data_IF_573155686506
#
_entry.id   IF_573155686506
#
_cell.length_a   1.000
_cell.length_b   1.000
_cell.length_c   1.000
_cell.angle_alpha   90.00
_cell.angle_beta   90.00
_cell.angle_gamma   90.00
#
_symmetry.space_group_name_H-M   'P 1'
#
loop_
_entity.id
_entity.type
_entity.pdbx_description
1 polymer ?
#
# COMPACT_ATOMS: atom_id res chain seq x y z
N UNK A 1 25.14 1.86 6.80
CA UNK A 1 25.09 1.21 7.51
C UNK A 1 23.91 1.36 8.49
N UNK A 2 22.44 0.80 8.34
CA UNK A 2 21.62 0.67 9.46
C UNK A 2 21.85 0.03 10.26
N UNK A 3 22.30 -0.20 11.88
CA UNK A 3 22.35 -1.38 12.43
C UNK A 3 20.69 -1.68 13.19
N UNK A 4 20.20 -2.61 12.92
CA UNK A 4 18.90 -2.99 13.24
C UNK A 4 19.34 -3.84 14.83
N UNK A 5 18.52 -3.24 15.71
CA UNK A 5 18.35 -4.34 17.06
C UNK A 5 18.36 -5.88 17.10
N UNK A 6 19.40 -6.24 17.53
CA UNK A 6 19.38 -7.89 17.90
C UNK A 6 17.91 -8.69 17.99
N UNK A 7 17.04 -8.01 18.75
CA UNK A 7 15.81 -8.71 18.40
C UNK A 7 15.10 -8.85 16.99
N UNK A 8 15.08 -8.00 16.66
CA UNK A 8 14.51 -7.60 15.08
C UNK A 8 15.02 -8.26 13.89
N UNK A 9 17.04 -8.29 14.30
CA UNK A 9 17.61 -9.31 12.97
C UNK A 9 17.31 -11.14 13.78
N UNK A 10 17.19 -11.23 14.66
CA UNK A 10 17.10 -12.65 14.64
C UNK A 10 15.14 -13.05 13.91
N UNK A 11 14.31 -11.91 14.19
CA UNK A 11 12.79 -12.20 13.84
C UNK A 11 13.45 -12.19 11.99
N UNK A 12 14.32 -11.19 11.38
CA UNK A 12 14.20 -11.45 9.99
C UNK A 12 15.07 -12.67 9.32
N UNK A 13 15.80 -13.25 10.51
CA UNK A 13 16.25 -14.53 9.99
C UNK A 13 15.72 -15.17 10.08
N UNK A 14 14.66 -15.59 11.02
CA UNK A 14 13.49 -16.89 11.34
C UNK A 14 12.72 -16.41 9.87
N UNK A 15 12.50 -15.53 9.61
CA UNK A 15 11.05 -15.11 9.20
C UNK A 15 11.64 -15.51 7.28
N UNK A 16 13.08 -15.44 7.18
CA UNK A 16 14.13 -16.26 5.67
C UNK A 16 14.19 -17.49 5.71
N UNK A 17 14.20 -18.13 6.44
CA UNK A 17 14.38 -19.59 6.63
C UNK A 17 12.89 -19.83 6.29
N UNK A 18 11.96 -19.49 7.13
CA UNK A 18 10.85 -19.76 6.81
C UNK A 18 9.79 -19.76 5.60
N UNK A 19 10.75 -18.40 4.61
CA UNK A 19 10.50 -17.95 3.11
C UNK A 19 11.08 -18.77 1.85
N UNK A 20 12.46 -19.28 2.98
CA UNK A 20 13.26 -20.00 1.92
C UNK A 20 14.55 -18.83 1.05
N UNK A 21 13.99 -17.73 1.31
CA UNK A 21 15.00 -16.36 0.77
C UNK A 21 15.93 -15.64 1.15
N UNK A 22 17.25 -15.44 0.81
CA UNK A 22 18.09 -15.03 1.71
C UNK A 22 17.44 -13.34 2.74
N UNK A 23 18.29 -13.13 3.34
CA UNK A 23 17.78 -12.51 4.69
C UNK A 23 17.68 -10.76 4.00
N UNK A 24 18.75 -10.80 3.61
CA UNK A 24 19.22 -9.08 2.65
C UNK A 24 18.01 -9.56 1.63
N UNK A 25 17.72 -10.05 0.47
CA UNK A 25 16.79 -9.97 -0.13
C UNK A 25 15.14 -10.05 0.73
N UNK A 26 14.89 -10.81 1.91
CA UNK A 26 13.85 -10.77 2.32
C UNK A 26 13.70 -9.23 2.97
N UNK A 27 14.74 -8.77 3.50
CA UNK A 27 14.50 -7.20 4.23
C UNK A 27 14.58 -6.35 3.30
N UNK A 28 15.21 -6.40 1.57
CA UNK A 28 14.67 -5.55 0.93
C UNK A 28 13.42 -4.97 0.60
N UNK A 29 12.94 -6.36 0.19
CA UNK A 29 11.32 -6.44 -0.02
C UNK A 29 10.69 -6.03 0.51
N UNK A 30 10.42 -6.27 2.05
CA UNK A 30 10.12 -5.61 3.80
C UNK A 30 9.99 -3.95 3.50
N UNK A 31 11.59 -3.48 3.30
CA UNK A 31 11.50 -1.97 3.15
C UNK A 31 10.85 -1.13 1.80
N UNK A 32 10.93 -2.26 0.93
CA UNK A 32 10.16 -1.64 -0.56
C UNK A 32 8.99 -1.53 -0.05
N UNK A 33 7.97 -3.03 0.33
CA UNK A 33 6.89 -2.85 0.25
C UNK A 33 6.05 -2.08 1.41
N UNK A 34 7.17 -1.76 3.10
CA UNK A 34 6.81 -0.66 3.50
C UNK A 34 6.73 0.59 3.15
N UNK A 35 7.76 1.28 2.06
CA UNK A 35 7.64 2.35 1.75
C UNK A 35 6.63 2.68 0.81
N UNK A 36 5.93 1.69 -0.33
CA UNK A 36 4.79 1.39 -0.88
C UNK A 36 3.73 2.02 -0.30
N UNK A 37 3.58 0.66 0.83
CA UNK A 37 2.22 1.13 1.85
C UNK A 37 2.49 2.38 2.68
N UNK A 38 3.06 3.19 2.72
CA UNK A 38 3.46 4.34 3.37
C UNK A 38 2.91 5.27 2.31
N UNK A 39 3.28 5.38 1.13
CA UNK A 39 2.83 6.15 -0.02
C UNK A 39 1.22 6.07 -0.13
N UNK A 40 0.73 4.64 -0.29
CA UNK A 40 -0.55 4.03 -0.13
C UNK A 40 -1.05 4.86 0.66
N UNK A 41 -0.72 4.73 1.52
CA UNK A 41 -1.68 5.57 2.88
C UNK A 41 -2.14 6.88 2.69
N UNK A 42 -0.99 8.13 2.57
CA UNK A 42 -1.09 8.89 2.59
C UNK A 42 -2.27 9.51 1.36
N UNK A 43 -1.96 9.03 0.29
CA UNK A 43 -2.81 8.90 -1.43
C UNK A 43 -4.14 9.01 -0.92
N UNK A 44 -4.85 7.72 0.14
CA UNK A 44 -5.99 7.40 0.35
C UNK A 44 -6.31 8.44 1.39
N UNK A 45 -5.67 8.87 2.51
CA UNK A 45 -5.95 9.87 3.70
C UNK A 45 -6.62 10.87 2.75
N UNK A 46 -5.54 11.35 2.00
CA UNK A 46 -5.64 12.72 1.05
C UNK A 46 -7.02 12.41 -0.12
N UNK A 47 -6.72 11.28 -0.69
CA UNK A 47 -8.70 11.03 -1.13
C UNK A 47 -9.96 10.65 -0.15
N UNK A 48 -9.53 10.58 1.00
CA UNK A 48 -10.74 10.49 2.21
C UNK A 48 -10.85 12.19 2.35
N UNK A 49 -9.93 12.86 2.83
CA UNK A 49 -9.63 14.44 3.20
C UNK A 49 -10.66 15.08 1.88
N UNK A 50 -10.42 15.01 0.89
CA UNK A 50 -11.47 15.82 -0.25
C UNK A 50 -12.60 15.56 -0.17
N UNK A 51 -12.91 13.89 -0.07
CA UNK A 51 -14.22 13.74 0.03
C UNK A 51 -14.80 14.44 1.01
N UNK A 52 -14.28 14.66 2.21
CA UNK A 52 -15.03 14.99 3.44
C UNK A 52 -15.14 16.52 3.23
N UNK A 53 -14.34 17.26 2.55
CA UNK A 53 -14.42 18.47 2.58
C UNK A 53 -15.12 18.98 1.41
N UNK A 54 -16.08 18.34 0.66
CA UNK A 54 -16.87 18.16 -0.50
C UNK A 54 -16.10 18.89 -1.51
N UNK A 55 -14.54 18.40 -1.75
CA UNK A 55 -13.73 19.24 -3.34
C UNK A 55 -14.17 17.93 -4.17
N UNK A 56 -14.25 16.84 -3.78
CA UNK A 56 -14.48 15.24 -4.53
C UNK A 56 -15.74 15.08 -3.84
N UNK A 57 -16.77 14.20 -5.06
CA UNK A 57 -18.32 13.34 -4.39
C UNK A 57 -17.90 11.79 -4.77
N UNK A 58 -18.42 11.24 -3.42
CA UNK A 58 -18.85 9.50 -4.16
C UNK A 58 -19.82 9.87 -4.99
N UNK A 59 -19.59 9.08 -6.10
CA UNK A 59 -20.62 8.54 -7.12
C UNK A 59 -21.32 7.19 -6.68
N UNK A 60 -22.32 7.20 -6.77
CA UNK A 60 -23.25 5.95 -6.80
C UNK A 60 -22.82 4.86 -7.93
N UNK A 61 -22.60 3.88 -7.62
CA UNK A 61 -22.37 2.71 -8.40
C UNK A 61 -23.17 2.47 -10.04
N UNK A 62 -24.43 2.52 -9.51
CA UNK A 62 -25.83 2.76 -10.53
C UNK A 62 -24.83 3.77 -11.51
N UNK A 63 -25.21 4.81 -11.40
CA UNK A 63 -24.87 5.85 -11.61
C UNK A 63 -23.37 5.92 -13.15
N UNK A 64 -22.38 5.63 -12.21
CA UNK A 64 -21.16 5.01 -13.02
C UNK A 64 -20.90 4.01 -14.51
N UNK A 65 -21.99 3.23 -13.59
CA UNK A 65 -22.56 2.08 -14.18
C UNK A 65 -23.33 2.71 -16.16
N UNK A 66 -24.30 3.19 -15.51
CA UNK A 66 -25.04 3.88 -16.52
C UNK A 66 -24.14 4.60 -17.78
N UNK A 67 -23.57 5.47 -17.30
CA UNK A 67 -22.39 6.64 -17.65
C UNK A 67 -21.43 5.56 -18.55
N UNK A 68 -21.17 4.53 -18.28
CA UNK A 68 -20.45 4.24 -19.26
C UNK A 68 -20.76 3.78 -20.34
N UNK A 69 -22.15 2.70 -20.48
CA UNK A 69 -23.13 2.49 -21.49
C UNK A 69 -23.30 3.88 -22.24
N UNK A 70 -23.44 4.69 -22.15
CA UNK A 70 -24.14 6.03 -22.75
C UNK A 70 -23.01 6.63 -23.43
N UNK A 71 -21.45 5.98 -23.39
CA UNK A 71 -20.61 6.70 -24.36
C UNK A 71 -20.26 5.80 -25.89
N UNK A 72 -20.75 4.42 -25.78
CA UNK A 72 -20.82 3.81 -26.85
C UNK A 72 -22.16 4.15 -27.96
N UNK A 73 -23.18 5.00 -27.54
CA UNK A 73 -23.73 5.74 -28.61
C UNK A 73 -23.61 6.71 -29.26
#
# INVERSE_FOLDING_TARGET
>A
MIALPEHLEKSFLRMAEREHKPADKLLAQLVEDYLEDHIDIQLAEKAIERIESGQDILLDWQDVKAGLYDVDN
#
